data_IF_487248193286
#
_entry.id   IF_487248193286
#
_cell.length_a   1.000
_cell.length_b   1.000
_cell.length_c   1.000
_cell.angle_alpha   90.00
_cell.angle_beta   90.00
_cell.angle_gamma   90.00
#
_symmetry.space_group_name_H-M   'P 1'
#
loop_
_entity.id
_entity.type
_entity.pdbx_description
1 polymer ?
#
# COMPACT_ATOMS: atom_id res chain seq x y z
N UNK A 1 -17.52 20.12 -17.87
CA UNK A 1 -18.80 19.68 -17.31
C UNK A 1 -19.21 20.10 -15.88
N UNK A 2 -18.87 20.84 -14.83
CA UNK A 2 -19.21 21.07 -13.23
C UNK A 2 -20.48 20.27 -13.20
N UNK A 3 -20.27 19.41 -12.32
CA UNK A 3 -21.71 19.11 -11.55
C UNK A 3 -22.87 19.93 -10.77
N UNK A 4 -22.21 21.03 -10.31
CA UNK A 4 -22.15 21.80 -9.29
C UNK A 4 -23.94 22.25 -9.11
N UNK A 5 -24.66 21.98 -10.39
CA UNK A 5 -25.99 22.29 -10.67
C UNK A 5 -26.85 20.84 -9.78
N UNK A 6 -26.35 19.40 -9.84
CA UNK A 6 -27.01 18.60 -9.74
C UNK A 6 -26.41 18.09 -8.20
N UNK A 7 -27.79 16.95 -7.86
CA UNK A 7 -27.42 16.67 -5.99
C UNK A 7 -28.19 15.37 -6.12
N UNK A 8 -27.71 14.30 -5.66
CA UNK A 8 -28.16 13.30 -5.57
C UNK A 8 -29.65 13.36 -5.52
N UNK A 9 -30.40 12.33 -5.39
CA UNK A 9 -31.81 12.37 -5.81
C UNK A 9 -32.52 13.15 -6.58
N UNK A 10 -31.86 14.00 -7.46
CA UNK A 10 -32.30 14.81 -8.60
C UNK A 10 -32.41 13.85 -9.82
N UNK A 11 -33.60 13.89 -10.18
CA UNK A 11 -34.37 13.36 -11.57
C UNK A 11 -33.59 13.66 -12.52
N UNK A 12 -32.92 13.55 -13.40
CA UNK A 12 -32.29 13.91 -15.08
C UNK A 12 -32.41 12.95 -16.29
N UNK A 13 -32.50 13.80 -17.30
CA UNK A 13 -32.31 13.28 -18.38
C UNK A 13 -30.81 13.90 -18.93
N UNK A 14 -30.19 12.54 -18.80
CA UNK A 14 -28.24 12.82 -19.51
C UNK A 14 -28.74 12.40 -20.93
N UNK A 15 -27.92 13.51 -22.03
CA UNK A 15 -27.31 12.77 -23.02
C UNK A 15 -25.83 12.95 -23.13
N UNK A 16 -25.63 11.49 -24.02
CA UNK A 16 -24.30 11.44 -23.68
C UNK A 16 -23.80 10.96 -25.04
N UNK A 17 -22.24 11.07 -25.30
CA UNK A 17 -21.62 10.10 -26.46
C UNK A 17 -21.51 8.81 -25.93
N UNK A 18 -22.19 8.11 -26.78
CA UNK A 18 -22.37 6.56 -26.34
C UNK A 18 -22.27 5.82 -27.42
N UNK A 19 -21.83 4.44 -27.76
CA UNK A 19 -21.71 3.98 -29.19
C UNK A 19 -23.09 3.46 -28.93
N UNK A 20 -23.61 2.74 -28.09
CA UNK A 20 -25.15 1.85 -28.02
C UNK A 20 -26.31 3.44 -28.18
N UNK A 21 -27.18 3.48 -29.15
CA UNK A 21 -28.01 4.25 -29.39
C UNK A 21 -29.32 4.49 -27.75
N UNK A 22 -29.38 3.46 -27.41
CA UNK A 22 -30.41 3.39 -26.13
C UNK A 22 -29.56 4.06 -24.71
N UNK A 23 -27.94 4.16 -25.17
CA UNK A 23 -27.54 5.09 -23.58
C UNK A 23 -27.03 6.29 -24.01
N UNK A 24 -27.27 7.26 -25.27
CA UNK A 24 -27.36 8.33 -25.88
C UNK A 24 -28.00 9.28 -25.00
N UNK A 25 -29.32 8.83 -24.52
CA UNK A 25 -30.29 9.60 -24.04
C UNK A 25 -30.91 8.93 -22.67
N UNK A 26 -30.50 9.40 -21.35
CA UNK A 26 -30.63 8.13 -19.91
C UNK A 26 -31.85 9.29 -19.44
N UNK A 27 -32.56 8.28 -18.68
CA UNK A 27 -33.19 9.40 -17.71
C UNK A 27 -33.62 8.46 -16.36
N UNK A 28 -32.92 9.00 -15.29
CA UNK A 28 -33.23 8.17 -14.07
C UNK A 28 -33.38 9.19 -12.40
N UNK A 29 -32.67 8.41 -11.52
CA UNK A 29 -32.47 9.25 -10.17
C UNK A 29 -31.15 9.14 -10.11
N UNK A 30 -30.50 10.34 -9.72
CA UNK A 30 -28.80 10.35 -9.41
C UNK A 30 -28.83 9.77 -8.33
N UNK A 31 -27.81 8.81 -7.95
CA UNK A 31 -27.25 8.33 -6.89
C UNK A 31 -26.16 8.66 -6.18
N UNK A 32 -24.70 9.19 -6.74
CA UNK A 32 -23.81 9.49 -6.77
C UNK A 32 -23.29 10.39 -7.98
N UNK A 33 -22.13 11.30 -7.28
CA UNK A 33 -21.92 12.36 -8.12
C UNK A 33 -20.83 12.60 -7.55
N UNK A 34 -19.24 12.10 -8.85
CA UNK A 34 -18.02 12.37 -8.30
C UNK A 34 -17.37 13.53 -9.44
N UNK A 35 -15.90 13.43 -9.28
CA UNK A 35 -15.30 15.03 -9.93
C UNK A 35 -15.78 14.39 -11.72
N UNK A 36 -15.86 13.21 -12.01
CA UNK A 36 -15.45 12.83 -13.35
C UNK A 36 -16.48 11.84 -13.79
N UNK A 37 -17.59 11.38 -12.82
CA UNK A 37 -18.89 10.22 -12.79
C UNK A 37 -20.15 11.00 -12.21
N UNK A 38 -20.93 10.61 -12.73
CA UNK A 38 -22.26 10.71 -12.58
C UNK A 38 -22.78 9.19 -12.21
N UNK A 39 -23.77 8.43 -11.28
CA UNK A 39 -24.21 7.12 -11.08
C UNK A 39 -25.36 7.46 -11.25
N UNK A 40 -26.57 6.62 -12.21
CA UNK A 40 -27.73 6.99 -12.37
C UNK A 40 -28.33 5.53 -11.66
N UNK A 41 -29.82 5.41 -11.25
CA UNK A 41 -30.73 4.59 -11.68
C UNK A 41 -31.55 5.16 -12.69
N UNK A 42 -31.19 4.15 -13.79
CA UNK A 42 -32.56 4.67 -14.85
C UNK A 42 -33.70 4.21 -14.96
N UNK A 43 -34.58 4.97 -15.72
CA UNK A 43 -35.99 4.50 -15.89
C UNK A 43 -36.51 3.10 -16.34
N UNK A 44 -35.34 2.20 -16.75
CA UNK A 44 -35.13 1.20 -17.45
C UNK A 44 -34.73 0.08 -16.52
N UNK A 45 -34.69 0.85 -15.84
CA UNK A 45 -34.22 0.04 -14.24
C UNK A 45 -32.49 -0.53 -14.12
N UNK A 46 -31.68 -0.13 -14.93
CA UNK A 46 -30.47 -0.24 -14.55
C UNK A 46 -29.60 0.59 -13.76
N UNK A 47 -28.29 0.48 -13.24
CA UNK A 47 -27.59 1.23 -12.53
C UNK A 47 -26.42 1.90 -13.70
N UNK A 48 -26.06 3.07 -13.90
CA UNK A 48 -25.11 3.47 -15.26
C UNK A 48 -23.93 4.30 -14.37
N UNK A 49 -22.55 4.32 -14.57
CA UNK A 49 -21.78 5.32 -14.66
C UNK A 49 -21.92 5.95 -15.96
N UNK A 50 -21.57 7.24 -15.90
CA UNK A 50 -21.15 8.45 -17.09
C UNK A 50 -20.55 9.03 -16.76
N UNK A 51 -19.89 8.71 -17.45
CA UNK A 51 -18.14 10.05 -17.53
C UNK A 51 -18.43 11.69 -17.75
N UNK A 52 -18.24 11.78 -17.25
CA UNK A 52 -18.18 13.69 -17.47
C UNK A 52 -17.50 14.21 -18.73
N UNK A 53 -16.63 13.67 -19.15
CA UNK A 53 -15.89 13.99 -20.44
C UNK A 53 -17.08 13.56 -21.18
N UNK A 54 -17.96 12.67 -21.71
CA UNK A 54 -18.72 12.02 -22.16
C UNK A 54 -20.44 12.59 -22.30
N UNK A 55 -20.35 13.58 -21.44
CA UNK A 55 -21.96 14.12 -21.10
C UNK A 55 -21.96 15.19 -22.27
N UNK A 56 -22.99 15.43 -22.62
CA UNK A 56 -23.23 16.41 -24.01
C UNK A 56 -24.39 17.64 -22.75
N UNK A 57 -25.48 16.69 -22.30
CA UNK A 57 -26.24 17.63 -21.60
C UNK A 57 -26.96 16.89 -20.54
N UNK A 58 -27.32 18.05 -19.40
CA UNK A 58 -27.96 16.96 -18.24
C UNK A 58 -28.97 17.77 -17.60
N UNK A 59 -30.07 17.69 -17.80
CA UNK A 59 -31.87 18.41 -17.76
C UNK A 59 -31.98 17.65 -16.35
N UNK A 60 -32.74 18.61 -15.63
CA UNK A 60 -33.52 18.31 -14.72
C UNK A 60 -35.06 17.54 -15.06
N UNK A 61 -35.41 16.62 -14.60
CA UNK A 61 -37.04 16.05 -15.37
C UNK A 61 -38.07 15.92 -13.73
N UNK A 62 -38.96 15.76 -14.60
CA UNK A 62 -40.22 15.27 -13.60
C UNK A 62 -40.85 13.76 -14.41
N UNK A 63 -40.72 12.79 -13.76
CA UNK A 63 -41.38 11.72 -13.64
C UNK A 63 -42.62 11.40 -13.25
N UNK A 64 -43.58 10.88 -14.03
CA UNK A 64 -45.01 10.45 -13.49
C UNK A 64 -45.02 10.17 -12.60
N UNK A 65 -46.03 9.82 -11.54
CA UNK A 65 -45.81 9.63 -9.81
C UNK A 65 -45.90 8.24 -9.93
N UNK A 66 -46.58 7.29 -10.72
CA UNK A 66 -46.28 6.13 -11.39
C UNK A 66 -44.48 5.12 -11.19
N UNK A 67 -43.90 6.19 -12.39
CA UNK A 67 -42.77 5.97 -12.51
C UNK A 67 -41.46 6.51 -11.39
N UNK A 68 -42.11 7.73 -10.89
CA UNK A 68 -41.35 8.19 -9.91
C UNK A 68 -41.03 7.14 -8.62
N UNK A 69 -42.34 6.77 -8.36
CA UNK A 69 -42.77 6.07 -7.32
C UNK A 69 -41.75 4.30 -6.94
N UNK A 70 -41.62 3.69 -8.72
CA UNK A 70 -40.65 2.96 -8.84
C UNK A 70 -39.69 3.10 -8.68
N UNK A 71 -38.86 4.01 -9.42
CA UNK A 71 -37.49 4.59 -9.32
C UNK A 71 -37.21 4.79 -7.90
N UNK A 72 -37.80 5.30 -7.07
CA UNK A 72 -37.33 5.28 -5.73
C UNK A 72 -37.50 4.45 -5.10
N UNK A 73 -38.36 3.14 -5.52
CA UNK A 73 -38.24 2.29 -4.41
C UNK A 73 -36.75 1.29 -5.04
N UNK A 74 -36.52 1.88 -6.36
CA UNK A 74 -35.06 0.79 -7.14
C UNK A 74 -33.86 1.69 -6.49
N UNK A 75 -34.18 2.83 -6.30
CA UNK A 75 -33.30 3.67 -5.82
C UNK A 75 -32.61 3.00 -4.40
N UNK A 76 -33.43 3.02 -3.33
CA UNK A 76 -33.52 2.73 -2.43
C UNK A 76 -32.88 1.01 -1.86
N UNK A 77 -33.26 0.15 -3.18
CA UNK A 77 -32.74 -0.91 -3.44
C UNK A 77 -31.32 -1.33 -4.05
N UNK A 78 -30.72 -0.40 -4.49
CA UNK A 78 -29.26 -0.21 -4.90
C UNK A 78 -28.32 0.08 -3.79
N UNK A 79 -29.58 1.41 -3.28
CA UNK A 79 -28.34 1.72 -1.85
C UNK A 79 -28.58 0.45 -0.73
N UNK A 80 -29.09 -0.22 -0.89
CA UNK A 80 -29.35 -1.76 0.33
C UNK A 80 -28.17 -2.27 -0.32
N UNK A 81 -28.25 -2.66 -1.01
CA UNK A 81 -26.86 -3.48 -1.95
C UNK A 81 -25.65 -3.31 -2.05
N UNK A 82 -25.55 -1.89 -2.24
CA UNK A 82 -24.12 -1.22 -1.70
C UNK A 82 -23.69 -0.89 -0.20
N UNK A 83 -24.36 -0.74 0.45
CA UNK A 83 -24.62 -0.72 2.48
C UNK A 83 -23.97 -2.41 2.16
N UNK A 84 -24.87 -2.99 1.76
CA UNK A 84 -24.70 -4.86 2.19
C UNK A 84 -22.92 -4.98 1.48
N UNK A 85 -22.74 -4.83 0.72
CA UNK A 85 -21.20 -5.01 0.24
C UNK A 85 -20.12 -4.50 0.88
N UNK A 86 -20.12 -3.15 1.30
CA UNK A 86 -19.24 -2.58 2.47
C UNK A 86 -19.43 -3.27 3.32
N UNK A 87 -20.43 -3.37 4.31
CA UNK A 87 -20.63 -4.81 5.51
C UNK A 87 -19.96 -6.02 5.21
N UNK A 88 -20.27 -6.50 4.26
CA UNK A 88 -19.41 -7.84 3.52
C UNK A 88 -18.15 -7.45 3.56
N UNK A 89 -17.71 -6.00 3.03
CA UNK A 89 -16.28 -6.30 2.66
C UNK A 89 -15.69 -5.94 4.10
N UNK A 90 -16.02 -5.48 5.28
CA UNK A 90 -15.81 -5.34 6.94
C UNK A 90 -15.95 -6.81 7.32
N UNK A 91 -16.56 -7.63 7.37
CA UNK A 91 -16.82 -8.93 7.61
C UNK A 91 -15.77 -9.69 7.12
N UNK A 92 -15.23 -9.74 5.89
CA UNK A 92 -13.98 -10.15 5.01
C UNK A 92 -12.75 -9.54 6.07
N UNK A 93 -12.70 -8.61 5.81
CA UNK A 93 -11.25 -7.82 6.56
C UNK A 93 -10.89 -8.39 8.19
N UNK A 94 -12.48 -8.03 8.63
CA UNK A 94 -12.18 -9.07 10.64
C UNK A 94 -11.89 -10.21 10.37
N UNK A 95 -12.18 -11.20 9.26
CA UNK A 95 -12.31 -12.24 8.99
C UNK A 95 -10.70 -12.80 8.87
N UNK A 96 -9.95 -12.11 7.89
CA UNK A 96 -8.77 -12.11 7.86
C UNK A 96 -7.88 -11.96 8.80
N UNK A 97 -8.23 -10.59 9.83
CA UNK A 97 -7.36 -10.35 11.31
C UNK A 97 -7.69 -11.45 12.20
N UNK A 98 -8.59 -12.20 12.19
CA UNK A 98 -8.98 -13.53 13.17
C UNK A 98 -8.30 -14.26 12.84
N UNK A 99 -8.21 -14.75 10.87
CA UNK A 99 -6.84 -15.41 10.72
C UNK A 99 -5.77 -15.31 11.31
N UNK A 100 -5.31 -14.16 10.43
CA UNK A 100 -4.05 -13.85 11.12
C UNK A 100 -3.61 -13.77 12.58
N UNK A 101 -4.68 -13.64 13.64
CA UNK A 101 -4.86 -13.93 15.13
C UNK A 101 -4.37 -15.26 15.64
N UNK A 102 -5.36 -16.19 14.96
CA UNK A 102 -4.78 -17.79 14.91
C UNK A 102 -3.29 -18.17 14.77
N UNK A 103 -3.13 -17.84 13.45
CA UNK A 103 -1.92 -18.27 12.98
C UNK A 103 -0.90 -17.32 14.13
N UNK A 104 -0.94 -16.47 14.73
CA UNK A 104 0.05 -15.51 15.81
C UNK A 104 0.12 -16.86 17.12
N UNK A 105 -0.86 -16.90 17.62
CA UNK A 105 -1.44 -17.51 18.79
C UNK A 105 -1.26 -19.19 18.83
N UNK A 106 -0.97 -19.78 17.42
CA UNK A 106 -0.62 -20.88 16.99
C UNK A 106 0.83 -21.00 17.36
N UNK A 107 1.88 -20.27 16.87
CA UNK A 107 2.98 -19.90 16.81
C UNK A 107 3.36 -19.35 18.14
N UNK A 108 2.98 -18.74 19.30
CA UNK A 108 2.97 -18.47 20.18
C UNK A 108 3.32 -19.58 21.12
N UNK A 109 2.38 -20.18 20.89
CA UNK A 109 1.99 -22.08 21.66
C UNK A 109 3.31 -22.54 21.82
N UNK A 110 3.95 -22.17 20.79
CA UNK A 110 5.17 -23.32 20.31
C UNK A 110 6.33 -22.05 19.49
N UNK A 111 6.29 -21.25 20.87
CA UNK A 111 7.19 -19.95 20.78
C UNK A 111 8.83 -20.94 20.31
N UNK A 112 9.71 -19.89 19.17
CA UNK A 112 10.96 -20.52 19.43
C UNK A 112 11.42 -19.43 18.01
N UNK A 113 13.03 -19.23 18.57
CA UNK A 113 13.11 -17.91 17.79
C UNK A 113 13.77 -18.40 16.05
N UNK A 114 13.53 -19.53 15.51
CA UNK A 114 13.38 -19.85 14.35
C UNK A 114 12.18 -19.90 13.50
N UNK A 115 10.85 -20.19 14.90
CA UNK A 115 10.31 -19.29 13.86
C UNK A 115 9.53 -18.11 14.22
N UNK A 116 9.86 -17.27 15.17
CA UNK A 116 9.86 -15.75 15.27
C UNK A 116 10.61 -15.31 14.10
N UNK A 117 11.31 -15.31 13.97
CA UNK A 117 11.98 -15.49 12.28
C UNK A 117 11.57 -15.33 11.37
N UNK A 118 10.51 -16.90 10.89
CA UNK A 118 10.11 -17.21 10.00
C UNK A 118 8.44 -16.22 10.10
N UNK A 119 7.74 -15.75 10.81
CA UNK A 119 6.72 -15.37 11.18
C UNK A 119 6.73 -14.02 10.83
N UNK A 120 8.18 -13.56 11.23
CA UNK A 120 8.64 -11.68 10.60
C UNK A 120 8.76 -12.01 9.10
N UNK A 121 9.23 -12.72 8.38
CA UNK A 121 9.66 -12.74 6.71
C UNK A 121 8.09 -13.18 6.54
N UNK A 122 7.06 -13.64 6.52
CA UNK A 122 6.45 -13.88 6.23
C UNK A 122 4.58 -12.68 6.55
N UNK A 123 5.13 -11.49 7.19
CA UNK A 123 4.11 -10.93 8.20
C UNK A 123 4.43 -9.58 7.45
N UNK A 124 5.64 -9.19 7.02
CA UNK A 124 6.25 -7.87 6.73
C UNK A 124 5.79 -7.81 5.07
N UNK A 125 4.96 -6.43 4.85
CA UNK A 125 4.97 -6.32 3.20
C UNK A 125 6.38 -6.18 2.47
N UNK A 126 6.94 -7.15 1.55
CA UNK A 126 7.98 -7.30 0.55
C UNK A 126 8.12 -5.53 -0.13
N UNK A 127 7.48 -4.56 0.03
CA UNK A 127 7.81 -3.28 -0.16
C UNK A 127 8.36 -2.63 0.67
N UNK A 128 8.18 -2.87 1.80
CA UNK A 128 8.98 -2.63 3.09
C UNK A 128 10.03 -2.76 3.39
N UNK A 129 10.75 -4.24 2.86
CA UNK A 129 11.93 -4.80 3.06
C UNK A 129 12.38 -4.58 2.08
N UNK A 130 12.34 -4.14 0.68
CA UNK A 130 12.97 -3.72 -0.42
C UNK A 130 12.36 -2.08 -0.72
N UNK A 131 13.02 -1.29 -0.57
CA UNK A 131 12.66 0.33 -1.40
C UNK A 131 13.56 0.90 -1.47
N UNK A 132 13.31 1.71 -2.34
CA UNK A 132 14.38 3.46 -2.75
C UNK A 132 14.12 4.20 -2.22
N UNK A 133 14.76 4.88 -1.63
CA UNK A 133 14.74 6.08 -1.25
C UNK A 133 16.02 7.50 -1.57
N UNK A 134 15.59 8.23 -2.63
CA UNK A 134 16.53 9.03 -2.96
C UNK A 134 17.22 8.54 -4.23
N UNK A 135 18.69 8.42 -3.92
CA UNK A 135 19.24 7.36 -4.82
C UNK A 135 20.05 5.91 -4.07
N UNK A 136 19.27 6.02 -2.92
CA UNK A 136 19.35 4.25 -2.25
C UNK A 136 18.75 3.80 -2.05
N UNK A 137 19.53 2.42 -2.32
CA UNK A 137 18.41 1.19 -2.31
C UNK A 137 18.52 0.27 -1.02
N UNK A 138 17.45 0.42 -0.46
CA UNK A 138 17.25 -0.20 0.94
C UNK A 138 17.15 -2.08 1.24
N UNK A 139 17.30 -2.61 1.50
CA UNK A 139 17.09 -4.25 1.45
C UNK A 139 17.27 -4.54 3.14
N UNK A 140 15.99 -5.07 4.12
CA UNK A 140 15.97 -5.26 4.86
C UNK A 140 15.85 -7.04 5.05
N UNK A 141 16.16 -7.62 6.18
CA UNK A 141 16.26 -9.16 6.45
C UNK A 141 16.56 -9.71 7.73
N UNK A 142 15.84 -10.66 8.55
CA UNK A 142 16.23 -11.18 9.68
C UNK A 142 17.15 -12.39 9.68
N UNK A 143 17.81 -13.08 11.12
CA UNK A 143 18.48 -13.84 11.44
C UNK A 143 18.05 -14.06 12.83
N UNK A 144 17.68 -15.18 13.06
CA UNK A 144 17.57 -15.93 14.46
C UNK A 144 19.48 -15.70 14.90
N UNK A 145 19.08 -15.52 16.15
CA UNK A 145 20.67 -15.40 17.13
C UNK A 145 20.01 -16.48 17.97
N UNK A 146 20.73 -17.61 18.66
CA UNK A 146 20.96 -18.49 19.79
C UNK A 146 20.70 -17.72 21.43
N UNK A 147 20.94 -16.47 21.02
CA UNK A 147 20.34 -15.70 22.67
C UNK A 147 18.86 -15.03 22.95
N UNK A 148 18.37 -15.84 22.06
CA UNK A 148 16.69 -15.17 22.33
C UNK A 148 16.79 -13.94 21.34
N UNK A 149 17.07 -13.63 20.12
CA UNK A 149 17.30 -12.22 19.56
C UNK A 149 17.07 -12.32 18.10
N UNK A 150 16.57 -11.58 17.96
CA UNK A 150 16.27 -11.15 16.69
C UNK A 150 17.18 -10.11 15.62
N UNK A 151 18.10 -10.60 14.86
CA UNK A 151 19.63 -9.68 14.05
C UNK A 151 18.27 -9.50 12.86
N UNK A 152 18.33 -7.77 12.98
CA UNK A 152 17.31 -7.06 11.60
C UNK A 152 18.50 -6.58 10.87
N UNK A 153 19.27 -6.68 9.71
CA UNK A 153 19.80 -6.91 9.03
C UNK A 153 18.94 -5.66 7.55
N UNK A 154 20.29 -4.22 7.04
CA UNK A 154 19.35 -3.43 6.54
C UNK A 154 20.64 -3.04 5.48
N UNK A 155 20.91 -3.34 4.22
CA UNK A 155 21.59 -3.07 3.34
C UNK A 155 21.40 -1.87 2.25
N UNK A 156 22.43 -1.10 2.68
CA UNK A 156 22.07 0.05 1.49
C UNK A 156 23.30 -0.24 0.45
N UNK A 157 22.49 -0.14 -0.77
CA UNK A 157 23.23 0.34 -2.05
C UNK A 157 22.96 1.89 -2.16
N UNK A 158 24.48 2.49 -2.92
CA UNK A 158 24.47 3.73 -3.74
C UNK A 158 24.47 3.21 -5.14
N UNK A 159 24.15 3.03 -6.01
CA UNK A 159 24.12 3.37 -6.95
C UNK A 159 25.20 4.39 -7.97
N UNK A 160 26.04 4.27 -8.94
CA UNK A 160 26.44 5.41 -9.54
C UNK A 160 26.88 4.86 -10.66
N UNK A 161 27.87 5.88 -11.16
CA UNK A 161 28.63 5.36 -12.72
C UNK A 161 30.05 6.44 -12.63
N UNK A 162 30.93 5.19 -12.96
CA UNK A 162 32.22 5.45 -12.72
C UNK A 162 33.18 4.80 -13.67
N UNK A 163 34.18 5.73 -14.55
CA UNK A 163 34.76 5.08 -15.64
C UNK A 163 36.16 5.21 -15.28
N UNK A 164 36.46 4.29 -15.39
CA UNK A 164 38.00 3.58 -15.26
C UNK A 164 38.06 2.70 -13.73
N UNK A 165 38.13 1.69 -13.26
CA UNK A 165 38.59 1.16 -12.06
C UNK A 165 39.35 0.27 -12.51
N UNK A 166 40.76 0.96 -12.64
CA UNK A 166 41.80 0.19 -12.60
C UNK A 166 42.94 -0.47 -11.45
N UNK A 167 42.86 0.39 -10.17
CA UNK A 167 43.70 0.23 -8.96
C UNK A 167 42.93 0.04 -7.73
N UNK A 168 43.48 -1.07 -6.90
CA UNK A 168 43.40 -1.19 -5.73
C UNK A 168 42.63 0.12 -4.86
N UNK A 169 43.68 1.48 -5.18
CA UNK A 169 43.12 2.72 -4.54
C UNK A 169 42.25 3.15 -4.88
N UNK A 170 41.61 3.42 -5.79
CA UNK A 170 39.89 3.11 -6.41
C UNK A 170 38.65 3.08 -5.59
N UNK A 171 39.41 1.61 -5.10
CA UNK A 171 38.02 1.05 -3.97
C UNK A 171 37.93 1.62 -2.92
N UNK A 172 38.81 2.23 -2.21
CA UNK A 172 38.44 2.59 -0.63
C UNK A 172 38.26 4.20 -1.05
N UNK A 173 38.83 5.08 -2.24
CA UNK A 173 38.22 6.08 -2.51
C UNK A 173 36.77 6.13 -2.92
N UNK A 174 36.88 5.55 -3.83
CA UNK A 174 35.15 4.51 -4.01
C UNK A 174 34.09 4.96 -2.82
N UNK A 175 34.69 3.58 -1.57
CA UNK A 175 33.47 3.44 -0.52
C UNK A 175 33.71 5.13 0.47
N UNK A 176 35.08 5.62 0.65
CA UNK A 176 34.90 6.91 1.35
C UNK A 176 33.88 7.72 0.64
N UNK A 177 33.81 8.11 -0.86
CA UNK A 177 32.75 9.02 -1.28
C UNK A 177 31.64 8.76 -1.60
N UNK A 178 31.19 6.93 -1.82
CA UNK A 178 29.95 6.70 -1.90
C UNK A 178 29.35 5.60 -1.34
N UNK A 179 29.93 4.94 -0.27
CA UNK A 179 28.91 4.43 1.07
C UNK A 179 28.62 5.38 1.47
N UNK A 180 26.87 4.50 1.99
CA UNK A 180 25.48 5.27 1.78
C UNK A 180 25.93 5.26 4.14
N UNK A 181 26.03 6.75 4.53
CA UNK A 181 26.49 6.89 5.28
C UNK A 181 24.93 7.23 6.27
N UNK A 182 24.02 6.15 6.62
CA UNK A 182 22.33 6.22 7.42
C UNK A 182 22.51 5.47 8.28
N UNK A 183 23.53 5.54 8.90
CA UNK A 183 23.20 4.68 10.80
C UNK A 183 22.44 5.32 11.54
N UNK A 184 22.23 6.93 11.55
CA UNK A 184 22.12 7.27 12.56
C UNK A 184 20.85 7.79 11.70
N UNK A 185 20.15 7.49 10.81
CA UNK A 185 18.80 7.54 9.89
C UNK A 185 17.85 6.35 10.75
N UNK A 186 18.24 5.42 9.88
CA UNK A 186 18.40 4.04 10.41
C UNK A 186 17.91 3.71 12.16
N UNK A 187 19.03 4.14 13.28
CA UNK A 187 18.98 4.28 14.41
C UNK A 187 17.51 4.94 14.89
N UNK A 188 17.21 5.86 14.29
CA UNK A 188 16.16 7.23 14.86
C UNK A 188 14.97 6.37 14.32
N UNK A 189 14.93 5.71 13.19
CA UNK A 189 13.68 5.11 12.70
C UNK A 189 12.90 4.00 13.49
N UNK A 190 13.56 3.01 14.07
CA UNK A 190 13.74 2.30 15.01
C UNK A 190 13.57 2.82 16.40
N UNK A 191 12.28 2.26 17.58
CA UNK A 191 12.34 2.58 18.62
C UNK A 191 12.72 1.54 19.77
N UNK A 192 14.19 0.58 19.49
CA UNK A 192 14.24 -0.09 20.27
C UNK A 192 15.98 0.82 20.56
N UNK A 193 15.80 0.45 22.36
CA UNK A 193 17.41 0.65 23.20
C UNK A 193 18.34 0.25 22.69
N UNK A 194 18.27 -0.80 21.13
CA UNK A 194 19.73 -1.17 20.90
C UNK A 194 20.40 -0.33 19.79
N UNK A 195 21.52 -0.74 19.79
CA UNK A 195 22.71 0.26 19.09
C UNK A 195 22.49 -0.23 17.56
N UNK A 196 22.09 0.30 16.37
CA UNK A 196 22.69 -0.11 15.13
C UNK A 196 24.48 0.03 14.84
N UNK A 197 24.79 -1.82 14.29
CA UNK A 197 26.04 -1.74 13.89
C UNK A 197 26.48 -1.30 12.99
N UNK A 198 27.77 -1.03 12.29
CA UNK A 198 27.84 -1.05 10.51
C UNK A 198 28.89 -2.09 10.90
N UNK A 199 28.30 -2.64 9.94
CA UNK A 199 29.48 -4.45 9.87
C UNK A 199 30.15 -4.38 8.70
N UNK A 200 29.69 -3.77 7.25
CA UNK A 200 30.78 -3.92 6.32
C UNK A 200 30.25 -3.24 5.39
N UNK A 201 31.53 -2.51 4.57
CA UNK A 201 31.45 -1.46 3.21
C UNK A 201 32.23 -2.59 2.50
N UNK A 202 31.41 -2.86 0.93
CA UNK A 202 31.85 -3.13 -0.43
C UNK A 202 31.47 -2.49 -1.57
N UNK A 203 32.04 -2.23 -2.73
CA UNK A 203 32.62 -2.07 -3.98
C UNK A 203 32.00 -3.18 -4.35
N UNK A 204 30.33 -3.18 -5.10
CA UNK A 204 30.11 -4.46 -6.08
C UNK A 204 30.15 -3.66 -7.53
N UNK A 205 30.58 -4.19 -8.35
CA UNK A 205 30.65 -3.94 -10.08
C UNK A 205 28.85 -4.81 -10.28
N UNK A 206 28.16 -4.42 -11.05
CA UNK A 206 27.17 -4.74 -11.78
C UNK A 206 27.11 -5.05 -12.59
N UNK A 207 27.62 -4.16 -13.84
CA UNK A 207 27.78 -4.12 -14.96
C UNK A 207 28.48 -3.07 -16.02
N UNK A 208 29.05 -3.12 -16.99
CA UNK A 208 29.87 -1.97 -18.07
C UNK A 208 30.26 -1.21 -16.84
N UNK A 209 29.87 0.37 -16.70
CA UNK A 209 30.21 1.34 -15.94
C UNK A 209 29.65 1.58 -15.05
N UNK A 210 28.74 0.68 -14.22
CA UNK A 210 27.74 0.88 -12.97
C UNK A 210 28.26 -0.37 -11.58
N UNK A 211 28.66 0.55 -10.85
CA UNK A 211 29.06 0.38 -9.27
C UNK A 211 28.12 0.35 -8.14
N UNK A 212 27.90 -0.49 -7.46
CA UNK A 212 27.16 -0.09 -6.05
C UNK A 212 28.17 -0.02 -5.11
N UNK A 213 28.40 1.03 -4.15
CA UNK A 213 28.84 0.97 -2.76
C UNK A 213 27.68 0.10 -2.17
N UNK A 214 27.82 -0.85 -1.11
CA UNK A 214 26.87 -1.34 -0.51
C UNK A 214 27.45 -1.33 1.02
N UNK A 215 26.41 -0.76 2.01
CA UNK A 215 26.51 -0.76 3.53
C UNK A 215 25.91 -1.46 4.17
N UNK A 216 26.26 -2.68 5.28
CA UNK A 216 25.33 -3.55 5.76
C UNK A 216 25.16 -3.12 7.14
N UNK A 217 24.09 -2.98 7.71
CA UNK A 217 23.92 -2.26 9.28
C UNK A 217 23.20 -3.87 9.77
N UNK A 218 23.39 -4.21 11.18
CA UNK A 218 23.13 -4.77 12.18
C UNK A 218 22.64 -4.08 13.49
N UNK A 219 21.08 -4.38 13.80
CA UNK A 219 20.74 -3.96 14.92
C UNK A 219 20.14 -5.81 15.39
N UNK A 220 20.43 -5.77 17.07
CA UNK A 220 19.73 -7.28 17.36
C UNK A 220 18.17 -6.35 18.47
N UNK A 221 17.27 -7.37 18.55
CA UNK A 221 16.29 -7.01 19.35
C UNK A 221 15.86 -8.32 20.16
N UNK A 222 16.04 -8.29 21.27
CA UNK A 222 15.58 -9.50 21.99
C UNK A 222 13.80 -9.88 22.04
N UNK A 223 13.88 -11.00 22.03
CA UNK A 223 12.38 -11.32 21.86
C UNK A 223 11.94 -13.16 22.17
N UNK A 224 10.55 -12.89 23.04
CA UNK A 224 9.94 -13.83 23.76
C UNK A 224 8.83 -14.31 23.46
N UNK A 225 8.07 -15.42 24.23
CA UNK A 225 6.77 -15.50 23.71
C UNK A 225 5.99 -14.28 23.81
N UNK A 226 6.37 -13.08 24.85
CA UNK A 226 5.28 -12.55 25.61
C UNK A 226 5.57 -11.47 24.96
N UNK A 227 6.55 -10.85 23.96
CA UNK A 227 6.83 -9.74 23.52
C UNK A 227 7.23 -9.63 21.80
N UNK A 228 6.86 -10.56 21.21
CA UNK A 228 6.85 -11.04 19.75
C UNK A 228 6.15 -10.33 19.38
N UNK A 229 4.87 -10.02 19.20
CA UNK A 229 4.07 -9.27 18.56
C UNK A 229 4.17 -7.77 18.55
N UNK A 230 4.71 -7.76 19.98
CA UNK A 230 5.34 -6.25 19.53
C UNK A 230 5.96 -5.59 19.07
N UNK A 231 7.41 -6.74 19.16
CA UNK A 231 8.77 -6.24 18.61
C UNK A 231 8.27 -6.52 17.04
N UNK A 232 7.81 -7.14 16.62
CA UNK A 232 6.93 -7.10 15.24
C UNK A 232 6.39 -6.28 14.49
N UNK A 233 5.62 -5.37 15.38
CA UNK A 233 4.68 -4.07 14.96
C UNK A 233 5.94 -3.11 15.53
N UNK A 234 6.92 -2.84 16.11
CA UNK A 234 7.57 -2.21 16.15
C UNK A 234 8.54 -2.38 14.93
N UNK A 235 8.65 -3.32 14.35
CA UNK A 235 9.94 -3.56 13.56
C UNK A 235 9.01 -2.93 11.86
N UNK A 236 8.10 -2.82 11.98
CA UNK A 236 6.98 -2.71 10.67
C UNK A 236 7.15 -1.17 10.65
N UNK A 237 6.66 -0.61 11.78
CA UNK A 237 6.89 0.45 12.14
C UNK A 237 8.09 1.42 11.85
N UNK A 238 9.34 0.94 12.46
CA UNK A 238 10.67 1.20 11.97
C UNK A 238 10.65 1.05 10.29
N UNK A 239 10.44 -0.08 10.08
CA UNK A 239 10.58 0.11 7.97
C UNK A 239 9.66 0.91 7.43
N UNK A 240 8.54 1.30 8.08
CA UNK A 240 7.53 2.22 7.45
C UNK A 240 8.03 3.53 7.66
N UNK A 241 8.99 4.12 8.60
CA UNK A 241 9.53 5.28 8.91
C UNK A 241 11.02 5.11 8.13
N UNK A 242 11.68 4.11 8.07
CA UNK A 242 12.74 4.53 7.20
C UNK A 242 12.27 4.50 5.90
N UNK A 243 11.58 4.11 5.20
CA UNK A 243 10.95 4.37 3.76
C UNK A 243 10.49 5.77 3.58
N UNK A 244 10.29 6.35 4.68
CA UNK A 244 9.73 8.20 4.77
C UNK A 244 10.83 8.78 4.25
#
# INVERSE_FOLDING_TARGET
>A
MIFDDFKINNRVQIESENEDPTLRNVKGIVLEISSNTIVIVTDFGQLLEINASKILSVTKISFDKIVSDALTELKNHFNEIYELEMKLKAVRENESALVANLFDANFLSKFNIVGAKNRLDNSIEKELLTFSKDTLTFKAYFLSNPNNQIEIYIKVFNSFEYYNLDEIGDVDKIIRVHAPNVKDVIQKSFSFDTKVEELDKKVIHEKDSYYNVLTEYRMKVDVSQDNFLEVREEIKKGLIKLRK
#
